data_IF_880184083649
#
_entry.id   IF_880184083649
#
_cell.length_a   1.000
_cell.length_b   1.000
_cell.length_c   1.000
_cell.angle_alpha   90.00
_cell.angle_beta   90.00
_cell.angle_gamma   90.00
#
_symmetry.space_group_name_H-M   'P 1'
#
loop_
_entity.id
_entity.type
_entity.pdbx_description
1 polymer ?
#
# COMPACT_ATOMS: atom_id res chain seq x y z
N UNK A 1 14.61 6.36 1.29
CA UNK A 1 13.38 6.80 2.14
C UNK A 1 12.74 7.36 3.04
N UNK A 2 12.55 8.55 3.73
CA UNK A 2 12.94 8.26 5.23
C UNK A 2 11.17 8.78 4.84
N UNK A 3 10.46 7.63 5.82
CA UNK A 3 9.10 7.39 5.86
C UNK A 3 8.49 8.81 6.65
N UNK A 4 9.58 9.48 7.45
CA UNK A 4 8.37 10.28 8.97
C UNK A 4 8.58 12.11 7.91
N UNK A 5 9.26 11.93 6.55
CA UNK A 5 9.47 13.69 6.01
C UNK A 5 8.07 13.80 5.59
N UNK A 6 7.74 15.18 6.22
CA UNK A 6 6.98 16.53 5.70
C UNK A 6 6.54 15.93 3.94
N UNK A 7 7.42 15.54 3.33
CA UNK A 7 7.39 15.51 1.49
C UNK A 7 6.73 14.06 1.68
N UNK A 8 6.70 12.69 2.43
CA UNK A 8 6.17 11.61 2.13
C UNK A 8 4.34 12.02 2.59
N UNK A 9 4.74 12.79 3.50
CA UNK A 9 2.90 13.06 4.18
C UNK A 9 2.26 13.75 2.97
N UNK A 10 2.85 14.81 2.30
CA UNK A 10 2.61 15.77 1.27
C UNK A 10 2.24 14.67 0.17
N UNK A 11 3.00 13.84 0.12
CA UNK A 11 2.67 12.44 -1.28
C UNK A 11 1.45 11.76 -0.73
N UNK A 12 1.28 11.23 0.49
CA UNK A 12 0.04 11.02 0.88
C UNK A 12 -1.13 11.15 1.05
N UNK A 13 -1.28 13.13 1.13
CA UNK A 13 -2.21 13.91 1.30
C UNK A 13 -2.82 13.88 -0.53
N UNK A 14 -1.74 13.96 -0.94
CA UNK A 14 -2.03 14.01 -2.89
C UNK A 14 -2.99 13.32 -3.47
N UNK A 15 -2.49 11.94 -2.83
CA UNK A 15 -3.23 10.61 -3.10
C UNK A 15 -4.73 11.00 -2.65
N UNK A 16 -4.76 10.90 -1.83
CA UNK A 16 -6.18 11.54 -0.45
C UNK A 16 -6.98 12.49 -1.63
N UNK A 17 -6.48 13.28 -1.95
CA UNK A 17 -6.92 14.28 -2.47
C UNK A 17 -7.64 14.64 -3.94
N UNK A 18 -6.74 13.93 -4.76
CA UNK A 18 -6.32 13.54 -5.85
C UNK A 18 -7.87 12.45 -6.38
N UNK A 19 -8.11 11.39 -5.64
CA UNK A 19 -8.78 10.35 -5.46
C UNK A 19 -9.94 10.68 -5.16
N UNK A 20 -10.25 11.97 -4.07
CA UNK A 20 -11.74 11.82 -2.84
C UNK A 20 -12.58 11.49 -3.50
N UNK A 21 -12.78 11.59 -5.37
CA UNK A 21 -14.19 11.75 -5.91
C UNK A 21 -14.37 10.33 -6.41
N UNK A 22 -13.39 9.61 -6.18
CA UNK A 22 -13.39 7.72 -6.61
C UNK A 22 -13.33 7.25 -5.26
N UNK A 23 -12.95 7.24 -4.00
CA UNK A 23 -12.96 6.19 -3.31
C UNK A 23 -13.25 7.18 -1.86
N UNK A 24 -14.12 6.64 -1.24
CA UNK A 24 -14.72 7.09 0.14
C UNK A 24 -13.56 6.24 0.97
N UNK A 25 -12.52 7.07 1.32
CA UNK A 25 -11.26 6.93 2.19
C UNK A 25 -11.75 6.80 4.21
N UNK A 26 -12.89 6.85 4.33
CA UNK A 26 -13.39 6.37 4.89
C UNK A 26 -14.21 4.38 5.59
N UNK A 27 -13.94 4.22 4.24
CA UNK A 27 -14.47 2.80 4.23
C UNK A 27 -13.03 2.12 3.58
N UNK A 28 -12.24 2.60 2.58
CA UNK A 28 -11.24 2.30 1.74
C UNK A 28 -9.95 2.73 2.13
N UNK A 29 -9.35 1.94 2.28
CA UNK A 29 -7.79 2.04 2.08
C UNK A 29 -6.70 1.57 1.38
N UNK A 30 -5.47 2.55 0.57
CA UNK A 30 -4.76 2.15 -0.51
C UNK A 30 -3.39 2.39 -0.06
N UNK A 31 -2.96 0.93 0.03
CA UNK A 31 -1.33 1.23 0.09
C UNK A 31 -0.52 0.80 -1.24
N UNK A 32 0.34 1.06 -1.70
CA UNK A 32 1.09 1.36 -3.03
C UNK A 32 2.20 1.28 -3.11
N UNK A 33 3.03 -0.07 -2.90
CA UNK A 33 4.61 0.07 -2.95
C UNK A 33 5.10 -0.63 -4.17
N UNK A 34 6.45 -0.10 -4.58
CA UNK A 34 7.56 -0.61 -5.88
C UNK A 34 8.35 -1.09 -4.84
N UNK A 35 9.30 -2.45 -5.39
CA UNK A 35 10.06 -3.00 -4.45
C UNK A 35 11.13 -3.39 -5.29
N UNK A 36 12.32 -2.77 -5.70
CA UNK A 36 13.44 -3.13 -6.30
C UNK A 36 14.12 -4.28 -5.64
N UNK A 37 14.39 -5.17 -6.08
CA UNK A 37 15.44 -6.03 -5.31
C UNK A 37 16.61 -6.20 -5.79
N UNK A 38 17.08 -5.56 -7.15
CA UNK A 38 18.73 -5.36 -7.59
C UNK A 38 18.55 -4.14 -6.43
N UNK A 39 18.27 -2.37 -6.27
CA UNK A 39 18.81 -1.84 -5.54
C UNK A 39 18.26 -1.78 -4.36
N UNK A 40 17.32 -2.58 -3.96
CA UNK A 40 17.22 -2.62 -2.65
C UNK A 40 16.42 -1.95 -1.91
N UNK A 41 15.85 -1.35 -2.70
CA UNK A 41 14.70 -0.07 -2.54
C UNK A 41 13.27 -0.15 -2.36
N UNK A 42 12.51 0.54 -1.42
CA UNK A 42 11.22 0.73 -1.55
C UNK A 42 10.56 1.85 -1.73
N UNK A 43 9.74 2.14 -2.88
CA UNK A 43 8.82 3.70 -2.99
C UNK A 43 7.39 3.30 -2.36
N UNK A 44 6.88 3.94 -1.51
CA UNK A 44 5.43 3.19 -0.99
C UNK A 44 4.55 4.91 -1.28
N UNK A 45 3.34 4.65 -0.92
CA UNK A 45 2.02 5.71 -1.61
C UNK A 45 0.91 4.76 -0.57
N UNK A 46 0.33 6.17 0.39
CA UNK A 46 -0.34 5.34 1.36
C UNK A 46 -1.77 6.57 1.32
N UNK A 47 -2.70 5.79 1.14
CA UNK A 47 -3.90 7.10 1.92
C UNK A 47 -4.19 6.96 3.28
N UNK A 48 -3.18 6.59 3.98
CA UNK A 48 -3.52 6.57 5.36
C UNK A 48 -1.93 6.82 5.85
N UNK A 49 -1.03 7.83 6.15
CA UNK A 49 0.08 8.22 6.01
C UNK A 49 0.21 7.62 7.96
N UNK A 50 -0.61 7.96 8.65
CA UNK A 50 -0.64 7.17 10.09
C UNK A 50 -0.52 5.51 9.94
N UNK A 51 -1.01 4.98 9.44
CA UNK A 51 -0.67 3.70 9.33
C UNK A 51 0.54 3.59 8.51
N UNK A 52 1.17 4.24 7.59
CA UNK A 52 2.50 3.88 7.09
C UNK A 52 3.37 4.18 8.20
N UNK A 53 3.57 5.50 9.03
CA UNK A 53 4.42 5.72 10.35
C UNK A 53 4.32 4.06 11.12
N UNK A 54 3.10 3.82 11.47
CA UNK A 54 2.85 2.63 12.13
C UNK A 54 3.58 1.27 12.18
N UNK A 55 3.10 1.28 10.40
CA UNK A 55 3.56 -0.08 9.66
C UNK A 55 4.97 -0.15 10.33
N UNK A 56 5.84 0.98 9.91
CA UNK A 56 7.23 0.86 9.43
C UNK A 56 7.49 1.24 11.28
N UNK A 57 7.31 1.67 11.66
CA UNK A 57 7.69 2.00 13.15
C UNK A 57 7.59 0.84 14.29
N UNK A 58 6.92 -0.05 13.46
CA UNK A 58 6.49 -1.42 14.23
C UNK A 58 7.21 -2.63 13.94
N UNK A 59 8.20 -2.28 12.49
CA UNK A 59 9.57 -3.08 11.80
C UNK A 59 8.55 -4.25 11.53
N UNK A 60 6.89 -4.18 10.68
CA UNK A 60 6.46 -4.59 9.87
C UNK A 60 6.86 -5.08 8.54
N UNK A 61 7.57 -3.92 7.95
CA UNK A 61 8.52 -3.41 6.65
C UNK A 61 9.76 -4.72 6.89
N UNK A 62 10.17 -5.30 7.73
CA UNK A 62 11.22 -6.16 7.84
C UNK A 62 10.67 -7.61 7.67
N UNK A 63 9.25 -8.46 7.36
CA UNK A 63 8.68 -9.37 6.94
C UNK A 63 8.03 -9.38 6.08
N UNK A 64 8.10 -7.73 5.00
CA UNK A 64 8.04 -7.70 4.14
C UNK A 64 8.05 -9.05 3.27
N UNK A 65 8.79 -10.00 3.26
CA UNK A 65 9.56 -11.19 2.28
C UNK A 65 7.59 -11.77 2.16
N UNK A 66 7.22 -12.12 3.45
CA UNK A 66 5.81 -12.97 3.08
C UNK A 66 4.57 -12.57 2.49
N UNK A 67 4.67 -11.14 2.08
CA UNK A 67 4.16 -10.92 1.10
C UNK A 67 4.30 -10.70 -0.56
N UNK A 68 5.56 -10.92 -0.55
CA UNK A 68 6.20 -10.99 -1.90
C UNK A 68 6.08 -11.94 -3.26
N UNK A 69 5.16 -12.74 -2.17
CA UNK A 69 3.94 -13.72 -3.14
C UNK A 69 3.51 -13.27 -4.04
N UNK A 70 3.67 -13.59 -5.50
CA UNK A 70 2.89 -13.37 -6.33
C UNK A 70 1.56 -13.66 -5.83
N UNK A 71 0.70 -12.89 -6.93
CA UNK A 71 -1.22 -13.35 -6.66
C UNK A 71 -1.78 -12.40 -5.46
N UNK A 72 -3.12 -12.79 -5.36
CA UNK A 72 -4.18 -12.08 -4.18
C UNK A 72 -3.95 -12.60 -2.85
N UNK A 73 -3.96 -12.40 -1.73
CA UNK A 73 -3.23 -12.42 -0.83
C UNK A 73 -3.89 -12.03 0.59
N UNK A 74 -4.96 -12.48 1.22
CA UNK A 74 -5.24 -11.90 2.57
C UNK A 74 -4.45 -11.55 3.55
N UNK A 75 -4.30 -10.59 4.54
CA UNK A 75 -3.13 -10.61 5.92
C UNK A 75 -3.95 -11.55 6.55
N UNK A 76 -4.94 -12.29 6.92
CA UNK A 76 -4.64 -12.98 7.81
C UNK A 76 -4.59 -14.70 7.34
N UNK A 77 -3.42 -14.40 6.17
CA UNK A 77 -2.88 -16.10 6.02
C UNK A 77 -1.27 -15.88 6.29
N UNK A 78 -1.35 -14.39 7.00
CA UNK A 78 0.14 -14.05 7.08
C UNK A 78 0.40 -14.47 8.61
N UNK A 79 1.67 -14.21 9.06
CA UNK A 79 2.41 -14.29 10.71
C UNK A 79 1.54 -13.45 11.45
N UNK A 80 1.24 -13.99 12.63
CA UNK A 80 0.43 -13.12 13.68
C UNK A 80 0.67 -11.78 13.40
N UNK A 81 1.41 -11.06 13.69
CA UNK A 81 2.34 -9.78 13.66
C UNK A 81 1.48 -8.56 12.79
N UNK A 82 0.81 -9.59 11.41
CA UNK A 82 0.31 -8.82 10.76
C UNK A 82 -1.20 -8.55 10.90
N UNK A 83 -2.00 -9.54 11.94
CA UNK A 83 -3.10 -9.29 12.59
C UNK A 83 -3.03 -8.84 13.94
N UNK A 84 -1.99 -8.37 14.12
CA UNK A 84 -2.18 -7.94 15.28
C UNK A 84 -1.93 -6.07 15.31
N UNK A 85 -0.76 -6.24 14.15
CA UNK A 85 -1.15 -4.59 13.69
C UNK A 85 -1.97 -3.88 12.85
N UNK A 86 -3.14 -4.82 11.91
CA UNK A 86 -4.16 -4.48 11.48
C UNK A 86 -4.81 -4.10 12.47
N UNK A 87 -5.45 -4.34 13.52
CA UNK A 87 -5.97 -3.94 15.04
C UNK A 87 -5.57 -2.63 14.83
N UNK A 88 -4.58 -2.50 14.71
CA UNK A 88 -3.95 -0.31 15.44
C UNK A 88 -4.57 0.58 13.98
N UNK A 89 -4.60 0.15 12.81
CA UNK A 89 -5.20 0.62 11.95
C UNK A 89 -6.60 1.31 11.71
N UNK A 90 -6.90 1.80 10.60
CA UNK A 90 -8.43 2.14 10.69
C UNK A 90 -9.02 1.33 9.36
N UNK A 91 -10.44 1.04 9.03
CA UNK A 91 -11.10 0.11 8.14
C UNK A 91 -9.89 -1.21 8.02
N UNK A 92 -10.28 -1.75 9.06
CA UNK A 92 -9.34 -3.11 9.55
C UNK A 92 -9.80 -4.80 9.56
N UNK A 93 -10.94 -4.60 9.19
CA UNK A 93 -11.72 -5.95 9.51
C UNK A 93 -10.98 -6.72 8.27
N UNK A 94 -10.59 -6.38 7.27
CA UNK A 94 -10.44 -6.94 6.25
C UNK A 94 -8.93 -6.37 5.54
N UNK A 95 -7.81 -6.70 5.21
CA UNK A 95 -7.03 -6.50 4.26
C UNK A 95 -6.49 -7.43 3.46
N UNK A 96 -6.45 -7.27 2.13
CA UNK A 96 -6.12 -7.97 1.00
C UNK A 96 -4.65 -7.30 0.21
N UNK A 97 -3.61 -8.00 0.11
CA UNK A 97 -2.60 -7.78 -0.87
C UNK A 97 -2.67 -8.33 -2.32
N UNK A 98 -2.48 -7.69 -3.35
CA UNK A 98 -2.44 -7.90 -5.02
C UNK A 98 -0.79 -7.51 -5.00
N UNK A 99 -0.24 -8.65 -5.39
CA UNK A 99 1.37 -8.55 -5.46
C UNK A 99 1.82 -9.18 -7.23
N UNK A 100 2.22 -8.61 -7.89
CA UNK A 100 2.43 -8.61 -9.22
C UNK A 100 4.18 -8.50 -9.25
N UNK A 101 4.63 -9.42 -10.00
CA UNK A 101 6.24 -10.20 -9.87
C UNK A 101 7.11 -9.41 -11.81
N UNK A 102 7.47 -8.86 -12.19
CA UNK A 102 8.33 -8.01 -13.15
C UNK A 102 9.79 -8.28 -12.94
N UNK A 103 10.49 -9.45 -13.19
CA UNK A 103 11.66 -9.64 -12.53
C UNK A 103 12.34 -9.62 -11.57
N UNK A 104 13.07 -8.48 -10.74
CA UNK A 104 13.56 -7.71 -9.89
C UNK A 104 12.37 -6.81 -8.89
N UNK A 105 11.65 -6.51 -9.92
CA UNK A 105 10.84 -5.10 -9.37
C UNK A 105 9.49 -5.86 -9.31
N UNK A 106 8.69 -5.75 -7.68
CA UNK A 106 7.57 -6.21 -7.36
C UNK A 106 6.81 -5.55 -6.79
N UNK A 107 5.51 -5.38 -7.53
CA UNK A 107 4.37 -4.21 -7.55
C UNK A 107 3.49 -5.06 -6.57
N UNK A 108 2.77 -4.27 -5.18
CA UNK A 108 2.00 -4.55 -4.20
C UNK A 108 1.29 -3.28 -4.29
N UNK A 109 0.25 -3.87 -4.32
CA UNK A 109 -1.58 -3.11 -3.74
C UNK A 109 -1.85 -3.50 -2.53
N UNK A 110 -2.28 -3.07 -1.36
CA UNK A 110 -3.11 -3.39 -0.87
C UNK A 110 -4.18 -2.69 -0.37
N UNK A 111 -5.11 -2.91 -0.10
CA UNK A 111 -6.49 -2.69 0.03
C UNK A 111 -6.58 -3.18 1.45
N UNK A 112 -7.47 -1.85 2.37
CA UNK A 112 -8.41 -2.42 3.34
C UNK A 112 -9.29 -1.58 3.35
N UNK A 113 -10.52 -2.65 4.07
CA UNK A 113 -11.59 -2.37 3.96
C UNK A 113 -12.81 -2.84 5.01
N UNK A 114 -13.67 -2.11 5.75
CA UNK A 114 -14.65 -2.24 6.92
C UNK A 114 -15.11 -3.65 6.18
N UNK A 115 -15.53 -3.84 5.36
CA UNK A 115 -16.28 -5.11 4.79
C UNK A 115 -15.72 -5.97 4.34
N UNK A 116 -16.15 -7.30 3.78
CA UNK A 116 -15.30 -8.24 3.05
C UNK A 116 -15.71 -8.20 1.37
N UNK A 117 -14.98 -8.03 1.06
CA UNK A 117 -14.76 -7.81 -0.48
C UNK A 117 -15.56 -8.99 -1.04
N UNK A 118 -16.43 -9.23 -2.47
CA UNK A 118 -16.94 -9.43 -2.78
C UNK A 118 -15.69 -9.72 -4.14
N UNK A 119 -15.54 -10.98 -4.74
CA UNK A 119 -15.35 -11.51 -6.13
C UNK A 119 -15.45 -10.54 -6.93
N UNK A 120 -16.23 -9.65 -7.09
CA UNK A 120 -16.32 -8.18 -8.22
C UNK A 120 -15.96 -7.43 -7.79
N UNK A 121 -15.66 -6.96 -6.28
CA UNK A 121 -15.18 -5.61 -5.69
C UNK A 121 -13.61 -6.02 -6.09
N UNK A 122 -12.95 -7.21 -5.29
CA UNK A 122 -11.43 -7.53 -5.80
C UNK A 122 -11.21 -7.33 -7.46
N UNK A 123 -11.92 -7.95 -8.18
CA UNK A 123 -11.33 -7.24 -9.65
C UNK A 123 -11.20 -6.24 -10.09
N UNK A 124 -12.52 -5.37 -9.16
CA UNK A 124 -12.34 -3.77 -9.79
C UNK A 124 -11.58 -3.12 -8.79
N UNK A 125 -10.86 -3.71 -8.09
CA UNK A 125 -10.07 -3.09 -7.25
C UNK A 125 -8.26 -3.45 -8.08
N UNK A 126 -8.68 -4.39 -8.84
CA UNK A 126 -7.58 -5.01 -9.87
C UNK A 126 -7.26 -3.65 -11.39
N UNK A 127 -8.67 -3.89 -11.55
CA UNK A 127 -8.52 -2.62 -12.92
C UNK A 127 -7.73 -1.20 -12.06
N UNK A 128 -7.91 -0.75 -11.18
CA UNK A 128 -7.44 0.26 -10.65
C UNK A 128 -5.82 0.58 -10.74
N UNK A 129 -5.33 -0.71 -10.35
CA UNK A 129 -3.72 -0.61 -10.32
C UNK A 129 -2.93 -0.22 -11.41
N UNK A 130 -3.32 -0.22 -12.27
CA UNK A 130 -2.40 0.21 -13.24
C UNK A 130 -2.64 1.95 -13.29
N UNK A 131 -3.76 2.51 -13.05
CA UNK A 131 -3.53 3.94 -12.84
C UNK A 131 -3.02 4.49 -11.28
N UNK A 132 -3.30 3.40 -10.45
CA UNK A 132 -2.39 3.58 -9.18
C UNK A 132 -0.52 3.66 -9.23
N UNK A 133 -0.36 3.16 -9.93
CA UNK A 133 1.03 2.60 -10.39
C UNK A 133 1.37 3.49 -11.53
N UNK A 134 0.99 4.11 -12.46
CA UNK A 134 1.16 5.19 -13.18
C UNK A 134 1.17 6.45 -11.88
N UNK A 135 0.33 6.74 -11.73
CA UNK A 135 0.01 8.18 -10.44
C UNK A 135 1.16 7.98 -9.74
N UNK A 136 1.21 6.62 -9.13
CA UNK A 136 2.67 6.73 -8.43
C UNK A 136 4.19 7.10 -8.56
N UNK A 137 4.43 6.51 -9.79
CA UNK A 137 5.58 6.65 -10.39
C UNK A 137 5.85 8.21 -10.96
N UNK A 138 4.88 8.75 -11.50
CA UNK A 138 4.75 9.95 -11.58
C UNK A 138 4.85 11.33 -10.61
N UNK A 139 4.18 10.89 -9.21
CA UNK A 139 4.46 11.39 -8.19
C UNK A 139 5.89 10.86 -7.47
N UNK A 140 6.45 10.08 -7.32
CA UNK A 140 7.69 9.69 -6.95
C UNK A 140 9.14 10.43 -7.77
N UNK A 141 8.97 10.49 -9.54
CA UNK A 141 9.61 11.14 -10.16
C UNK A 141 9.46 12.36 -9.72
N UNK A 142 8.71 13.18 -9.74
CA UNK A 142 8.22 14.54 -9.18
C UNK A 142 9.49 15.44 -7.83
N UNK A 143 8.85 14.69 -6.95
CA UNK A 143 9.67 14.72 -5.63
C UNK A 143 11.20 13.72 -5.41
N UNK A 144 11.36 13.02 -6.38
CA UNK A 144 12.81 12.46 -6.32
C UNK A 144 14.01 12.99 -5.57
N UNK A 145 14.16 14.43 -5.63
CA UNK A 145 14.87 14.92 -4.76
C UNK A 145 14.83 15.81 -3.08
N UNK A 146 13.73 15.08 -2.95
CA UNK A 146 13.24 15.13 -1.23
C UNK A 146 12.57 13.83 -0.57
N UNK A 147 12.82 12.83 -1.13
CA UNK A 147 12.73 11.83 -0.98
C UNK A 147 13.59 10.27 -0.91
#
# INVERSE_FOLDING_TARGET
MDINSSAMEGICNSLIKDFYQYFDWNDIGINYSIINLSDKSVNVLSSDYDWLLTYWGEDVDLLINERLKAGIHYWNNYCNIFKDIMKKGKNNDYKIDFCTRHGNILELISVNTVSKLSVADIMTIYKWKPIISDYASRLWDKNRDVI
#
